data_IF_722660893476
#
_entry.id   IF_722660893476
#
_cell.length_a   1.000
_cell.length_b   1.000
_cell.length_c   1.000
_cell.angle_alpha   90.00
_cell.angle_beta   90.00
_cell.angle_gamma   90.00
#
_symmetry.space_group_name_H-M   'P 1'
#
loop_
_entity.id
_entity.type
_entity.pdbx_description
1 polymer ?
#
# COMPACT_ATOMS: atom_id res chain seq x y z
N UNK A 1 9.95 17.99 -8.62
CA UNK A 1 9.71 16.50 -8.02
C UNK A 1 8.61 16.91 -7.30
N UNK A 2 7.42 16.00 -7.39
CA UNK A 2 6.10 16.20 -6.28
C UNK A 2 6.69 15.03 -5.14
N UNK A 3 7.33 15.21 -4.14
CA UNK A 3 8.18 14.23 -3.32
C UNK A 3 6.50 13.64 -2.87
N UNK A 4 6.28 12.36 -2.30
CA UNK A 4 5.46 11.84 -1.60
C UNK A 4 5.57 11.79 -0.38
N UNK A 5 4.53 12.28 0.43
CA UNK A 5 5.15 12.44 1.64
C UNK A 5 5.22 11.03 2.72
N UNK A 6 5.75 10.56 3.89
CA UNK A 6 5.89 9.30 4.02
C UNK A 6 4.64 8.37 4.19
N UNK A 7 3.74 8.90 4.50
CA UNK A 7 2.19 8.35 5.16
C UNK A 7 1.43 8.00 3.66
N UNK A 8 1.60 8.88 2.54
CA UNK A 8 1.23 8.41 1.33
C UNK A 8 2.23 7.16 0.35
N UNK A 9 3.71 7.02 0.71
CA UNK A 9 4.21 6.37 0.73
C UNK A 9 3.87 4.66 0.76
N UNK A 10 3.85 4.81 2.58
CA UNK A 10 3.20 3.37 3.40
C UNK A 10 1.88 3.05 2.98
N UNK A 11 0.93 4.06 2.61
CA UNK A 11 -0.34 3.77 2.24
C UNK A 11 -0.02 3.04 0.65
N UNK A 12 0.32 3.43 -0.78
CA UNK A 12 1.05 2.82 -1.73
C UNK A 12 1.39 1.38 -1.55
N UNK A 13 2.02 1.20 -0.32
CA UNK A 13 2.69 -0.45 -0.38
C UNK A 13 1.42 -1.35 0.17
N UNK A 14 0.46 -0.28 0.95
CA UNK A 14 -0.96 -1.28 1.32
C UNK A 14 -1.74 -1.33 0.49
N UNK A 15 -2.10 -0.41 -0.72
CA UNK A 15 -2.16 -0.36 -1.91
C UNK A 15 -2.05 -1.42 -3.21
N UNK A 16 -0.33 -1.35 -2.81
CA UNK A 16 0.42 -2.79 -3.80
C UNK A 16 -0.44 -4.06 -3.34
N UNK A 17 -0.43 -4.08 -2.02
CA UNK A 17 -0.50 -5.84 -1.21
C UNK A 17 -2.07 -6.03 -1.55
N UNK A 18 -2.96 -5.09 -1.32
CA UNK A 18 -4.60 -5.68 -1.59
C UNK A 18 -4.58 -6.08 -3.20
N UNK A 19 -3.79 -5.97 -4.36
CA UNK A 19 -3.84 -6.74 -5.57
C UNK A 19 -3.25 -7.71 -5.65
N UNK A 20 -2.57 -8.54 -4.60
CA UNK A 20 -1.89 -9.34 -4.26
C UNK A 20 -2.41 -10.79 -3.87
N UNK A 21 -3.80 -10.94 -3.49
CA UNK A 21 -4.67 -11.51 -2.87
C UNK A 21 -3.72 -11.69 -1.81
N UNK A 22 -3.38 -10.85 -0.82
CA UNK A 22 -3.18 -11.12 0.14
C UNK A 22 -3.23 -11.66 1.26
N UNK A 23 -2.50 -12.69 2.46
CA UNK A 23 -3.22 -12.82 3.34
C UNK A 23 -3.16 -12.51 4.77
N UNK A 24 -4.00 -12.50 5.84
CA UNK A 24 -3.61 -11.69 6.82
C UNK A 24 -1.76 -11.42 7.49
N UNK A 25 -1.43 -12.90 7.48
CA UNK A 25 0.09 -13.40 7.53
C UNK A 25 0.75 -12.18 6.91
N UNK A 26 0.82 -11.71 5.30
CA UNK A 26 1.49 -11.05 4.51
C UNK A 26 1.11 -9.86 4.96
N UNK A 27 -0.18 -9.12 5.45
CA UNK A 27 -0.41 -7.56 5.91
C UNK A 27 0.51 -7.83 6.93
N UNK A 28 0.36 -8.34 8.24
CA UNK A 28 1.54 -8.18 9.24
C UNK A 28 2.90 -8.78 8.59
N UNK A 29 3.57 -9.51 7.94
CA UNK A 29 4.71 -9.25 7.24
C UNK A 29 4.99 -8.26 7.16
N UNK A 30 4.18 -7.25 6.05
CA UNK A 30 4.67 -6.04 5.68
C UNK A 30 4.40 -5.08 6.41
N UNK A 31 3.71 -4.96 7.39
CA UNK A 31 3.45 -3.92 8.45
C UNK A 31 5.05 -3.69 9.29
N UNK A 32 5.53 -5.21 9.46
CA UNK A 32 6.87 -5.22 10.72
C UNK A 32 7.43 -4.83 9.86
N UNK A 33 8.10 -5.92 7.83
CA UNK A 33 8.96 -5.08 7.25
C UNK A 33 8.69 -3.50 7.13
N UNK A 34 8.15 -2.67 7.28
CA UNK A 34 7.87 -1.32 7.07
C UNK A 34 8.30 -0.35 8.48
N UNK A 35 7.62 -0.85 9.56
CA UNK A 35 7.99 -0.42 10.40
C UNK A 35 9.70 -0.96 11.05
N UNK A 36 9.76 -1.88 10.88
CA UNK A 36 11.56 -2.16 10.79
C UNK A 36 12.53 -1.13 10.25
N UNK A 37 11.87 -0.97 8.70
CA UNK A 37 12.98 -0.35 7.74
C UNK A 37 12.46 1.29 7.97
N UNK A 38 11.61 1.61 8.38
CA UNK A 38 11.25 3.21 7.79
C UNK A 38 11.81 3.66 9.04
N UNK A 39 11.57 2.92 10.65
CA UNK A 39 11.58 2.97 11.91
C UNK A 39 10.18 3.39 12.57
N UNK A 40 10.32 2.37 14.00
CA UNK A 40 9.02 2.24 14.48
C UNK A 40 9.18 3.52 15.17
N UNK A 41 8.80 4.60 15.41
CA UNK A 41 8.18 5.94 15.87
C UNK A 41 7.55 6.33 14.49
N UNK A 42 8.71 6.69 13.76
CA UNK A 42 8.10 7.83 12.31
C UNK A 42 6.91 6.50 11.69
N UNK A 43 7.46 5.54 11.29
CA UNK A 43 5.82 4.18 10.67
C UNK A 43 4.72 4.62 11.52
N UNK A 44 5.02 4.80 13.12
CA UNK A 44 3.68 4.39 14.22
C UNK A 44 2.72 5.64 13.83
N UNK A 45 3.81 6.65 13.78
CA UNK A 45 2.95 7.87 13.86
C UNK A 45 2.01 7.92 12.35
N UNK A 46 3.07 7.42 11.55
CA UNK A 46 2.08 7.91 9.67
C UNK A 46 1.00 6.95 9.73
N UNK A 47 1.23 5.50 10.46
CA UNK A 47 0.13 4.52 10.82
C UNK A 47 -1.28 5.29 11.13
N UNK A 48 -1.35 6.58 12.17
CA UNK A 48 -1.82 7.03 13.33
C UNK A 48 -2.70 8.14 12.58
N UNK A 49 -1.88 8.66 11.41
CA UNK A 49 -2.22 10.09 10.51
C UNK A 49 -2.98 9.09 9.92
N UNK A 50 -2.52 7.82 8.93
CA UNK A 50 -3.73 7.26 7.92
C UNK A 50 -4.91 6.62 8.49
N UNK A 51 -4.56 6.19 9.99
CA UNK A 51 -5.85 5.52 10.67
C UNK A 51 -6.81 6.97 10.98
N UNK A 52 -6.55 7.48 11.53
CA UNK A 52 -7.24 9.22 11.57
C UNK A 52 -8.16 9.49 10.62
N UNK A 53 -7.37 9.58 9.11
CA UNK A 53 -7.81 9.60 8.09
C UNK A 53 -9.08 9.15 7.61
N UNK A 54 -8.97 7.96 7.80
CA UNK A 54 -9.75 6.86 7.63
C UNK A 54 -8.96 5.71 6.05
N UNK A 55 -8.20 6.38 5.90
CA UNK A 55 -7.58 5.42 5.20
C UNK A 55 -6.79 4.17 5.35
N UNK A 56 -7.13 3.59 6.43
CA UNK A 56 -6.49 2.65 6.50
C UNK A 56 -7.44 1.72 8.09
N UNK A 57 -7.73 0.58 8.10
CA UNK A 57 -8.67 -0.21 9.19
C UNK A 57 -7.19 0.24 10.40
N UNK A 58 -5.86 -0.61 10.31
CA UNK A 58 -5.20 -1.13 10.83
C UNK A 58 -4.84 -2.14 11.94
N UNK A 59 -3.87 -3.27 11.70
CA UNK A 59 -3.82 -4.36 12.85
C UNK A 59 -4.95 -4.70 13.21
N UNK A 60 -5.02 -4.35 14.34
CA UNK A 60 -5.88 -4.78 15.21
C UNK A 60 -7.35 -5.09 14.88
N UNK A 61 -7.77 -4.29 13.96
CA UNK A 61 -9.11 -4.82 12.95
C UNK A 61 -9.13 -5.61 12.02
N UNK A 62 -7.82 -5.88 11.21
CA UNK A 62 -7.46 -7.33 10.50
C UNK A 62 -7.78 -8.11 11.44
N UNK A 63 -6.69 -8.15 12.44
CA UNK A 63 -6.94 -9.79 13.38
C UNK A 63 -8.35 -9.85 13.71
N UNK A 64 -9.21 -9.21 14.00
CA UNK A 64 -10.60 -9.61 14.62
C UNK A 64 -11.22 -9.86 13.57
N UNK A 65 -10.97 -10.09 12.34
CA UNK A 65 -11.58 -10.34 11.16
C UNK A 65 -11.00 -11.58 10.64
N UNK A 66 -10.07 -11.93 11.09
CA UNK A 66 -9.32 -13.16 10.50
C UNK A 66 -10.38 -14.37 11.39
N UNK A 67 -11.05 -14.91 10.35
CA UNK A 67 -11.86 -16.36 11.29
C UNK A 67 -13.41 -16.00 10.15
N UNK A 68 -13.76 -15.11 10.59
CA UNK A 68 -15.15 -15.21 9.16
C UNK A 68 -15.52 -14.09 7.97
N UNK A 69 -14.30 -14.87 7.03
CA UNK A 69 -14.52 -14.50 5.36
C UNK A 69 -13.72 -14.09 5.14
N UNK A 70 -13.13 -13.23 3.88
CA UNK A 70 -12.08 -13.01 2.94
C UNK A 70 -11.54 -12.13 4.16
N UNK A 71 -9.93 -11.81 3.60
CA UNK A 71 -8.82 -10.86 4.77
C UNK A 71 -9.47 -9.44 4.18
N UNK A 72 -9.69 -8.81 6.04
CA UNK A 72 -9.64 -7.33 5.42
C UNK A 72 -8.80 -6.62 5.39
N UNK A 73 -8.33 -6.05 4.19
CA UNK A 73 -7.34 -5.15 3.98
C UNK A 73 -7.19 -4.21 4.64
N UNK A 74 -5.71 -3.98 4.58
CA UNK A 74 -5.16 -2.85 5.31
C UNK A 74 -5.72 -1.34 5.10
N UNK A 75 -5.47 -1.29 3.68
CA UNK A 75 -5.88 0.30 2.87
C UNK A 75 -7.51 0.42 2.45
N UNK A 76 -7.78 1.15 3.22
CA UNK A 76 -9.54 1.17 3.07
C UNK A 76 -10.39 1.70 1.85
N UNK A 77 -11.27 1.33 1.51
CA UNK A 77 -11.76 1.68 0.15
C UNK A 77 -11.85 3.24 -0.19
N UNK A 78 -11.39 4.39 0.69
CA UNK A 78 -11.41 5.32 0.75
C UNK A 78 -9.66 5.32 0.81
N UNK A 79 -9.19 4.82 1.53
CA UNK A 79 -7.11 4.73 0.76
C UNK A 79 -6.98 4.50 -0.61
N UNK A 80 -7.86 3.36 -0.92
CA UNK A 80 -7.90 3.02 -2.49
C UNK A 80 -8.04 4.02 -3.49
N UNK A 81 -8.79 5.00 -3.70
CA UNK A 81 -9.41 5.90 -3.77
C UNK A 81 -8.15 7.20 -3.65
N UNK A 82 -8.34 7.36 -2.38
CA UNK A 82 -6.81 8.02 -2.73
C UNK A 82 -5.75 7.84 -3.26
N UNK A 83 -5.67 6.94 -3.26
CA UNK A 83 -4.42 6.59 -3.99
C UNK A 83 -4.40 7.26 -5.96
N UNK A 84 -5.64 6.81 -6.21
CA UNK A 84 -5.88 6.24 -7.48
C UNK A 84 -6.42 7.69 -7.89
N UNK A 85 -6.64 8.96 -7.23
CA UNK A 85 -6.70 10.22 -7.38
C UNK A 85 -5.40 10.75 -7.43
N UNK A 86 -4.36 10.25 -6.34
CA UNK A 86 -3.37 10.86 -6.26
C UNK A 86 -2.10 10.97 -7.43
N UNK A 87 -2.57 9.47 -7.53
CA UNK A 87 -1.53 9.12 -8.65
C UNK A 87 -2.23 9.24 -10.27
N UNK A 88 -3.70 9.83 -9.76
CA UNK A 88 -3.99 9.85 -11.45
C UNK A 88 -4.29 9.03 -12.06
N UNK A 89 -4.93 7.93 -11.45
CA UNK A 89 -4.84 6.29 -11.65
C UNK A 89 -6.30 6.28 -12.56
N UNK A 90 -6.28 6.10 -14.01
CA UNK A 90 -7.85 6.25 -14.22
C UNK A 90 -8.89 4.96 -13.91
N UNK A 91 -10.05 5.38 -13.17
CA UNK A 91 -10.94 4.04 -12.63
C UNK A 91 -11.28 3.18 -13.59
N UNK A 92 -11.08 3.48 -15.20
CA UNK A 92 -11.37 2.29 -16.28
C UNK A 92 -10.48 1.50 -16.49
N UNK A 93 -9.16 1.20 -15.71
CA UNK A 93 -8.35 -0.22 -15.56
C UNK A 93 -8.92 -0.92 -15.09
N UNK A 94 -9.00 -2.06 -15.37
CA UNK A 94 -10.23 -3.71 -15.44
C UNK A 94 -8.81 -3.58 -13.51
N UNK A 95 -9.20 -3.98 -12.41
CA UNK A 95 -8.64 -4.76 -11.38
C UNK A 95 -7.06 -5.44 -11.61
N UNK A 96 -7.42 -6.19 -12.56
CA UNK A 96 -5.96 -7.26 -12.98
C UNK A 96 -4.75 -6.36 -13.34
N UNK A 97 -5.20 -4.96 -13.90
CA UNK A 97 -4.14 -4.51 -14.46
C UNK A 97 -3.41 -3.06 -13.70
N UNK A 98 -4.13 -2.95 -12.27
CA UNK A 98 -3.89 -2.01 -11.86
C UNK A 98 -2.20 -1.80 -11.03
N UNK A 99 -1.52 -2.97 -10.92
CA UNK A 99 -0.30 -2.88 -10.52
C UNK A 99 1.04 -2.32 -11.89
N UNK A 100 0.27 -2.39 -12.84
CA UNK A 100 1.04 -2.21 -14.41
C UNK A 100 1.05 -0.57 -13.90
N UNK A 101 -0.58 -0.46 -13.93
CA UNK A 101 -0.37 1.48 -14.03
C UNK A 101 -0.01 1.91 -13.32
N UNK A 102 0.53 1.29 -11.66
CA UNK A 102 0.92 1.81 -10.69
C UNK A 102 2.67 2.18 -11.37
N UNK A 103 3.03 0.99 -11.70
CA UNK A 103 4.35 0.47 -12.30
C UNK A 103 4.84 1.88 -13.53
N UNK A 104 3.60 2.33 -14.11
CA UNK A 104 3.70 3.07 -15.42
C UNK A 104 3.92 4.01 -15.13
N UNK A 105 2.92 4.30 -13.92
CA UNK A 105 2.87 5.81 -13.51
C UNK A 105 4.04 6.66 -12.69
N UNK A 106 4.50 5.62 -11.68
CA UNK A 106 5.72 5.72 -11.11
C UNK A 106 6.82 6.33 -11.97
N UNK A 107 7.17 5.20 -13.22
CA UNK A 107 8.37 5.38 -13.97
C UNK A 107 7.57 6.58 -14.89
N UNK A 108 6.93 7.25 -14.56
CA UNK A 108 6.55 8.64 -15.88
C UNK A 108 6.22 9.89 -15.41
N UNK A 109 5.55 10.02 -14.16
CA UNK A 109 5.08 10.80 -13.30
C UNK A 109 6.19 12.15 -12.37
N UNK A 110 7.95 11.41 -12.47
CA UNK A 110 8.49 11.86 -11.65
C UNK A 110 8.20 11.79 -10.35
N UNK A 111 7.42 10.93 -9.57
CA UNK A 111 7.54 10.60 -8.08
C UNK A 111 8.16 10.04 -7.79
N UNK A 112 8.56 9.80 -6.98
CA UNK A 112 10.02 9.34 -6.35
C UNK A 112 9.43 8.83 -4.91
N UNK A 113 9.65 7.45 -4.52
CA UNK A 113 9.36 6.68 -3.31
C UNK A 113 11.24 6.96 -2.37
N UNK A 114 10.98 7.93 -1.52
CA UNK A 114 12.52 8.29 -0.96
C UNK A 114 11.94 7.30 0.37
N UNK A 115 11.12 6.58 0.55
CA UNK A 115 11.28 5.14 1.53
C UNK A 115 11.59 3.92 0.84
N UNK A 116 12.80 3.88 1.20
CA UNK A 116 13.36 2.47 0.48
C UNK A 116 12.49 1.20 0.83
N UNK A 117 11.84 0.50 1.73
CA UNK A 117 11.18 -0.44 2.51
C UNK A 117 10.12 -0.24 1.26
N UNK A 118 9.32 0.75 1.41
CA UNK A 118 8.45 1.06 0.31
C UNK A 118 8.55 0.94 -0.92
N UNK A 119 9.52 1.58 -1.36
CA UNK A 119 10.01 0.93 -2.91
C UNK A 119 10.25 -0.41 -3.24
N UNK A 120 11.26 -1.03 -2.64
CA UNK A 120 11.61 -2.09 -1.99
C UNK A 120 10.29 -3.14 -2.50
N UNK A 121 9.53 -3.34 -1.85
CA UNK A 121 7.97 -4.05 -1.66
C UNK A 121 7.28 -4.22 -2.98
N UNK A 122 7.35 -2.44 -3.43
CA UNK A 122 6.15 -2.23 -4.48
C UNK A 122 7.05 -3.22 -5.90
N UNK A 123 8.39 -2.69 -5.74
CA UNK A 123 9.10 -3.34 -7.04
C UNK A 123 9.25 -4.83 -6.81
N UNK A 124 9.59 -5.36 -5.65
CA UNK A 124 9.13 -6.86 -5.64
C UNK A 124 7.84 -7.51 -6.16
N UNK A 125 6.97 -6.86 -5.58
CA UNK A 125 5.27 -6.98 -6.18
C UNK A 125 5.07 -7.25 -7.48
N UNK A 126 5.62 -5.99 -8.16
CA UNK A 126 5.47 -5.66 -9.37
C UNK A 126 5.85 -6.84 -10.22
N UNK A 127 7.00 -7.41 -9.68
CA UNK A 127 7.99 -8.41 -10.09
C UNK A 127 7.53 -9.51 -10.16
N UNK A 128 6.87 -9.96 -9.01
CA UNK A 128 6.56 -11.12 -9.21
C UNK A 128 4.67 -11.87 -9.84
N UNK A 129 4.52 -10.56 -9.45
CA UNK A 129 3.09 -10.61 -10.52
C UNK A 129 3.58 -10.78 -12.47
N UNK A 130 4.30 -10.26 -12.61
CA UNK A 130 4.87 -10.36 -13.80
C UNK A 130 5.40 -11.45 -14.51
N UNK A 131 5.76 -12.57 -13.48
CA UNK A 131 6.38 -13.63 -13.65
C UNK A 131 5.16 -14.85 -13.73
N UNK A 132 3.88 -14.44 -12.92
CA UNK A 132 2.78 -15.20 -13.06
C UNK A 132 1.71 -15.59 -13.95
#
# INVERSE_FOLDING_TARGET
MKELQDKEQILMAYYTQYYTAATTEDVQALDARLAEGIGTEPYKKAMEELKKEGLVNGLDEIQKEDGEGPPLPMATNEGMLYINNTLNLQSDAVEDHQLDYLDNNLKTSGLELTLEPVKAYIEETIRQQKKM
#
